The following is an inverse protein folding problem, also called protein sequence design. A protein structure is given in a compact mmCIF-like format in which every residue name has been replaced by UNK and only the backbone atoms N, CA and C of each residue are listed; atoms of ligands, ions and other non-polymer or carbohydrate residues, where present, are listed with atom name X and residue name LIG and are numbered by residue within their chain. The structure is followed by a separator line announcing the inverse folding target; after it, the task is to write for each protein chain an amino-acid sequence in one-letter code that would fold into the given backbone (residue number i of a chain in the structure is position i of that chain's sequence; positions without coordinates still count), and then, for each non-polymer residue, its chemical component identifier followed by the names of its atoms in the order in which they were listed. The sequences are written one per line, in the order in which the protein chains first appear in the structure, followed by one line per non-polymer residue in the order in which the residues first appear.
data_IF_386641260223
#
_entry.id   IF_386641260223
#
_cell.length_a   1.000
_cell.length_b   1.000
_cell.length_c   1.000
_cell.angle_alpha   90.00
_cell.angle_beta   90.00
_cell.angle_gamma   90.00
#
_symmetry.space_group_name_H-M   'P 1'
#
loop_
_entity.id
_entity.type
_entity.pdbx_description
1 polymer ?
#
# COMPACT_ATOMS: atom_id res chain seq x y z
N UNK A 1 8.59 -35.22 -60.33
CA UNK A 1 8.55 -34.15 -59.24
C UNK A 1 7.03 -33.89 -58.30
N UNK A 2 7.53 -34.56 -57.26
CA UNK A 2 6.33 -34.93 -56.31
C UNK A 2 6.90 -33.77 -55.74
N UNK A 3 5.92 -32.42 -55.64
CA UNK A 3 5.41 -31.10 -54.51
C UNK A 3 4.82 -31.61 -52.94
N UNK A 4 5.57 -31.48 -52.30
CA UNK A 4 5.20 -31.82 -50.73
C UNK A 4 4.57 -30.48 -50.65
N UNK A 5 3.51 -30.54 -49.90
CA UNK A 5 2.92 -29.28 -49.32
C UNK A 5 3.68 -29.08 -47.72
N UNK A 6 3.53 -27.44 -47.68
CA UNK A 6 3.89 -26.98 -46.56
C UNK A 6 3.25 -27.81 -45.21
N UNK A 7 3.71 -28.29 -44.48
CA UNK A 7 3.36 -28.20 -43.41
C UNK A 7 2.46 -26.96 -42.29
N UNK A 8 1.44 -26.70 -41.81
CA UNK A 8 1.01 -25.93 -41.11
C UNK A 8 1.43 -25.95 -39.78
N UNK A 9 1.81 -25.20 -39.27
CA UNK A 9 2.46 -25.04 -37.72
C UNK A 9 0.64 -24.56 -37.10
N UNK A 10 0.08 -25.38 -36.75
CA UNK A 10 -0.97 -25.24 -35.67
C UNK A 10 -0.28 -24.75 -34.68
N UNK A 11 -1.31 -23.91 -33.94
CA UNK A 11 -0.57 -22.96 -32.92
C UNK A 11 -0.68 -23.79 -31.55
N UNK A 12 0.09 -23.93 -30.72
CA UNK A 12 0.43 -24.80 -29.71
C UNK A 12 -0.87 -24.46 -28.92
N UNK A 13 -1.61 -25.33 -28.93
CA UNK A 13 -2.91 -25.16 -28.27
C UNK A 13 -2.64 -24.72 -26.51
N UNK A 14 -3.15 -24.06 -26.35
CA UNK A 14 -2.67 -23.30 -24.54
C UNK A 14 -3.51 -24.12 -23.64
N UNK A 15 -2.78 -25.20 -23.36
CA UNK A 15 -3.29 -26.51 -22.14
C UNK A 15 -3.87 -25.38 -21.24
N UNK A 16 -5.09 -24.89 -20.92
CA UNK A 16 -5.70 -25.04 -19.94
C UNK A 16 -4.88 -25.05 -18.44
N UNK A 17 -4.37 -23.94 -17.65
CA UNK A 17 -3.51 -24.43 -16.48
C UNK A 17 -4.02 -25.39 -15.46
N UNK A 18 -3.47 -26.18 -15.27
CA UNK A 18 -3.86 -27.18 -14.39
C UNK A 18 -3.76 -26.07 -12.93
N UNK A 19 -4.58 -26.69 -12.20
CA UNK A 19 -5.09 -26.02 -11.23
C UNK A 19 -4.05 -25.36 -10.36
N UNK A 20 -2.65 -25.93 -10.73
CA UNK A 20 -1.68 -25.14 -9.41
C UNK A 20 -0.50 -24.09 -10.42
N UNK A 21 -0.99 -23.81 -11.56
CA UNK A 21 -0.66 -22.98 -11.95
C UNK A 21 -1.51 -21.40 -11.82
N UNK A 22 -2.65 -20.96 -11.38
CA UNK A 22 -3.23 -20.41 -10.69
C UNK A 22 -2.47 -19.47 -9.51
N UNK A 23 -1.42 -20.57 -8.47
CA UNK A 23 -0.83 -19.84 -7.68
C UNK A 23 0.56 -19.22 -8.56
N UNK A 24 1.11 -19.48 -9.24
CA UNK A 24 2.26 -19.03 -10.16
C UNK A 24 1.72 -17.45 -10.68
N UNK A 25 0.58 -18.21 -11.32
CA UNK A 25 0.33 -16.92 -12.24
C UNK A 25 -0.83 -15.69 -11.04
N UNK A 26 -1.14 -15.85 -9.95
CA UNK A 26 -1.42 -15.02 -9.30
C UNK A 26 -0.40 -14.24 -8.49
N UNK A 27 0.86 -15.11 -8.12
CA UNK A 27 2.37 -14.67 -7.70
C UNK A 27 2.84 -13.42 -8.33
N UNK A 28 2.87 -13.97 -10.05
CA UNK A 28 3.60 -13.02 -11.42
C UNK A 28 2.78 -11.89 -11.59
N UNK A 29 1.43 -12.32 -11.68
CA UNK A 29 0.29 -10.86 -11.38
C UNK A 29 0.43 -9.88 -10.29
N UNK A 30 0.80 -10.53 -9.15
CA UNK A 30 0.76 -9.82 -8.21
C UNK A 30 2.14 -8.98 -8.43
N UNK A 31 3.34 -9.65 -8.82
CA UNK A 31 4.67 -9.19 -8.73
C UNK A 31 4.75 -7.67 -9.45
N UNK A 32 4.38 -7.72 -10.97
CA UNK A 32 4.04 -7.17 -11.87
C UNK A 32 3.37 -5.60 -11.84
N UNK A 33 1.89 -5.92 -10.53
CA UNK A 33 0.96 -4.87 -10.27
C UNK A 33 2.31 -4.15 -9.47
N UNK A 34 2.65 -5.05 -8.69
CA UNK A 34 3.53 -4.30 -7.69
C UNK A 34 4.91 -3.44 -7.54
N UNK A 35 5.34 -4.09 -8.94
CA UNK A 35 6.75 -3.55 -9.20
C UNK A 35 6.29 -2.54 -10.27
N UNK A 36 5.32 -2.34 -10.92
CA UNK A 36 5.20 -1.71 -12.08
C UNK A 36 4.51 -0.26 -10.81
N UNK A 37 3.78 -0.32 -9.89
CA UNK A 37 3.22 0.82 -9.06
C UNK A 37 4.93 1.30 -8.17
N UNK A 38 5.42 0.72 -7.55
CA UNK A 38 6.73 1.16 -7.21
C UNK A 38 7.91 1.63 -8.31
N UNK A 39 7.64 1.09 -9.45
CA UNK A 39 8.47 1.90 -10.73
C UNK A 39 8.30 2.90 -10.94
N UNK A 40 6.93 3.74 -11.19
CA UNK A 40 5.96 4.82 -11.50
C UNK A 40 5.79 5.37 -10.70
N UNK A 41 5.73 5.52 -9.09
CA UNK A 41 5.90 6.33 -8.14
C UNK A 41 7.45 6.88 -7.84
N UNK A 42 7.21 8.31 -7.96
CA UNK A 42 8.40 9.34 -7.80
C UNK A 42 9.14 8.56 -6.21
N UNK A 43 10.77 8.65 -6.43
CA UNK A 43 11.05 8.79 -5.39
C UNK A 43 11.13 9.80 -4.41
N UNK A 44 11.27 9.34 -2.78
CA UNK A 44 11.01 10.59 -1.93
C UNK A 44 12.33 9.94 -0.89
N UNK A 45 12.98 11.39 -1.05
CA UNK A 45 14.07 11.82 -0.16
C UNK A 45 13.66 12.37 1.54
N UNK A 46 14.18 11.61 2.21
CA UNK A 46 14.13 12.42 3.55
C UNK A 46 15.58 13.11 4.02
N UNK A 47 15.40 14.40 4.47
CA UNK A 47 16.22 14.66 5.26
C UNK A 47 16.20 14.89 6.86
N UNK A 48 16.89 14.86 7.44
CA UNK A 48 16.48 15.61 9.13
C UNK A 48 17.30 16.17 9.56
N UNK A 49 16.78 17.40 10.56
CA UNK A 49 17.59 18.44 11.16
C UNK A 49 17.23 18.02 12.54
N UNK A 50 18.88 18.64 13.14
CA UNK A 50 18.16 18.62 14.87
C UNK A 50 18.06 20.14 15.70
N UNK A 51 17.40 19.93 16.48
CA UNK A 51 17.26 21.39 17.34
C UNK A 51 17.42 20.77 18.90
N UNK A 52 17.51 21.37 19.73
CA UNK A 52 18.05 20.85 21.12
C UNK A 52 17.31 22.64 21.89
N UNK A 53 16.95 21.57 22.62
CA UNK A 53 15.78 23.25 23.71
C UNK A 53 16.77 23.65 24.89
N UNK A 54 17.41 24.45 24.94
CA UNK A 54 18.47 24.66 26.17
C UNK A 54 17.73 25.74 27.37
N UNK A 55 17.75 25.15 28.55
CA UNK A 55 17.34 26.44 29.40
C UNK A 55 18.55 27.66 29.56
N UNK A 56 17.66 28.41 30.07
CA UNK A 56 18.59 29.94 30.38
C UNK A 56 19.29 29.32 31.80
N UNK A 57 20.08 30.31 32.05
CA UNK A 57 21.09 30.60 32.86
C UNK A 57 20.53 30.10 34.14
N UNK A 58 19.38 30.56 34.62
CA UNK A 58 18.66 30.60 35.83
C UNK A 58 17.47 29.51 35.99
N UNK A 59 17.11 28.63 34.64
CA UNK A 59 16.24 28.07 34.56
C UNK A 59 16.37 26.43 34.82
N UNK A 60 15.13 25.49 35.30
CA UNK A 60 15.66 24.19 35.80
C UNK A 60 15.48 23.26 34.63
N UNK A 61 17.16 23.05 34.19
CA UNK A 61 16.91 21.93 33.45
C UNK A 61 15.93 20.69 32.99
N UNK A 62 14.79 20.24 34.14
CA UNK A 62 13.85 19.00 33.56
C UNK A 62 12.98 20.36 32.75
N UNK A 63 12.38 21.73 33.08
CA UNK A 63 11.89 22.71 32.42
C UNK A 63 12.29 22.24 30.76
N UNK A 64 13.21 22.31 30.33
CA UNK A 64 13.70 21.90 28.53
C UNK A 64 13.36 20.97 28.01
N UNK A 65 13.30 19.52 29.12
CA UNK A 65 12.43 18.48 28.36
C UNK A 65 11.21 18.92 28.61
N UNK A 66 10.07 19.35 28.94
CA UNK A 66 8.89 20.10 28.61
C UNK A 66 8.71 20.82 27.73
N UNK A 67 9.45 21.92 27.60
CA UNK A 67 9.08 22.57 25.90
C UNK A 67 10.05 21.79 25.30
N UNK A 68 10.81 20.71 25.38
CA UNK A 68 11.17 20.25 23.96
C UNK A 68 9.82 19.54 23.36
N UNK A 69 9.19 19.08 24.36
CA UNK A 69 7.71 18.34 23.60
C UNK A 69 6.67 19.23 23.25
N UNK A 70 6.60 20.45 24.06
CA UNK A 70 5.98 21.01 23.21
C UNK A 70 6.10 22.02 21.88
N UNK A 71 7.48 21.99 22.00
CA UNK A 71 7.60 22.89 20.41
C UNK A 71 7.44 21.65 19.79
N UNK A 72 7.89 20.35 19.54
CA UNK A 72 7.60 19.21 19.06
C UNK A 72 6.46 19.37 18.35
N UNK A 73 5.47 19.15 19.34
CA UNK A 73 4.10 19.78 18.81
C UNK A 73 4.14 20.37 17.97
N UNK A 74 3.96 21.23 18.13
CA UNK A 74 3.95 22.99 17.21
C UNK A 74 4.66 23.14 16.58
N UNK A 75 5.75 21.89 16.11
CA UNK A 75 7.01 22.52 15.42
C UNK A 75 6.33 22.69 13.29
N UNK A 76 5.26 21.86 13.43
CA UNK A 76 4.85 21.72 11.88
C UNK A 76 4.30 23.58 11.91
N UNK A 77 3.47 23.96 12.85
CA UNK A 77 2.59 25.09 12.39
C UNK A 77 3.16 26.18 13.02
N UNK A 78 4.51 26.33 13.78
CA UNK A 78 5.43 27.44 13.74
C UNK A 78 5.82 27.42 11.96
N UNK A 79 6.26 26.07 11.38
CA UNK A 79 6.90 26.39 10.53
C UNK A 79 6.19 26.96 9.63
N UNK A 80 4.74 27.19 9.66
CA UNK A 80 4.09 27.33 8.34
C UNK A 80 3.89 28.94 8.96
N UNK A 81 3.52 29.39 10.01
CA UNK A 81 2.91 30.60 10.90
C UNK A 81 4.34 31.37 10.30
N UNK A 82 5.47 31.23 9.85
CA UNK A 82 7.00 31.93 10.12
C UNK A 82 7.71 31.77 8.75
N UNK A 83 9.03 32.26 8.56
CA UNK A 83 9.63 32.27 7.22
C UNK A 83 10.48 30.80 6.88
N UNK A 84 10.15 29.98 7.72
CA UNK A 84 9.97 28.78 6.95
C UNK A 84 9.92 28.22 5.36
N UNK A 85 9.06 28.95 4.83
CA UNK A 85 8.42 28.88 3.66
C UNK A 85 9.05 29.60 2.75
N UNK A 86 9.79 30.85 3.38
CA UNK A 86 10.66 31.55 2.57
C UNK A 86 12.38 30.80 2.40
N UNK A 87 12.42 30.03 3.52
CA UNK A 87 13.70 29.58 3.38
C UNK A 87 14.00 27.91 2.82
N UNK A 88 12.24 27.26 2.75
CA UNK A 88 12.02 25.93 2.06
C UNK A 88 11.71 26.33 0.74
N UNK A 89 11.54 27.31 0.04
CA UNK A 89 11.03 27.54 -1.24
C UNK A 89 9.76 27.37 -1.47
N UNK A 90 9.12 26.98 -0.44
CA UNK A 90 7.58 26.02 -0.85
C UNK A 90 6.31 26.48 -0.12
N UNK A 91 5.70 26.44 -0.48
CA UNK A 91 4.14 27.11 0.17
C UNK A 91 3.61 26.17 1.62
N UNK A 92 3.13 26.84 2.41
CA UNK A 92 2.94 26.59 3.94
C UNK A 92 2.07 25.13 3.77
N UNK A 93 1.04 25.07 3.00
CA UNK A 93 0.29 23.48 3.01
C UNK A 93 1.34 22.30 2.29
N UNK A 94 2.62 22.70 1.57
CA UNK A 94 3.44 21.21 1.36
C UNK A 94 4.31 21.48 2.60
N UNK A 95 4.76 21.90 3.07
CA UNK A 95 5.54 21.68 4.68
C UNK A 95 4.85 21.23 5.67
N UNK A 96 3.23 21.74 6.14
CA UNK A 96 2.69 20.78 6.85
C UNK A 96 2.47 19.58 6.55
N UNK A 97 2.44 19.20 5.19
CA UNK A 97 2.38 17.60 4.67
C UNK A 97 3.57 17.12 4.30
N UNK A 98 4.50 17.76 4.56
CA UNK A 98 6.10 17.02 4.27
C UNK A 98 7.10 16.79 5.44
N UNK A 99 7.01 17.55 6.46
CA UNK A 99 7.64 18.03 7.62
C UNK A 99 7.00 17.03 8.52
N UNK A 100 8.13 16.58 9.53
CA UNK A 100 7.60 15.32 10.85
C UNK A 100 8.15 16.58 11.74
N UNK A 101 7.57 16.78 12.71
CA UNK A 101 8.99 16.65 14.18
C UNK A 101 8.48 15.49 15.29
N UNK A 102 9.77 15.12 15.69
CA UNK A 102 9.83 14.20 17.01
C UNK A 102 10.61 14.72 17.79
N UNK A 103 9.79 14.16 19.25
CA UNK A 103 11.44 14.44 20.45
C UNK A 103 11.69 13.20 20.78
N UNK A 104 12.45 13.62 21.37
CA UNK A 104 13.06 12.20 22.25
C UNK A 104 12.54 12.70 23.49
N UNK A 105 12.16 11.56 24.51
CA UNK A 105 11.49 10.97 25.58
C UNK A 105 13.07 11.07 26.72
N UNK A 106 14.11 10.85 26.34
CA UNK A 106 15.27 10.99 26.89
C UNK A 106 16.09 12.30 26.88
N UNK A 107 15.70 13.03 26.21
CA UNK A 107 16.28 14.49 25.78
C UNK A 107 15.69 15.75 25.18
N UNK A 108 16.35 17.02 25.59
CA UNK A 108 15.58 18.11 25.01
C UNK A 108 16.00 18.33 23.36
N UNK A 109 15.94 17.22 23.11
CA UNK A 109 15.70 17.07 21.48
C UNK A 109 14.60 17.01 20.56
N UNK A 110 14.71 17.45 19.34
CA UNK A 110 13.59 17.64 18.44
C UNK A 110 14.51 17.32 17.15
N UNK A 111 13.92 15.98 16.59
CA UNK A 111 14.54 15.69 15.10
C UNK A 111 13.10 16.22 14.10
N UNK A 112 13.94 17.17 13.15
CA UNK A 112 12.71 17.69 12.10
C UNK A 112 13.30 16.73 10.58
N UNK A 113 12.24 16.10 10.53
CA UNK A 113 12.28 15.31 8.92
C UNK A 113 11.40 15.54 8.13
N UNK A 114 11.91 16.07 6.86
CA UNK A 114 11.35 16.72 6.02
C UNK A 114 11.66 15.47 4.66
N UNK A 115 10.18 15.31 3.65
CA UNK A 115 10.39 14.49 2.96
C UNK A 115 9.89 15.40 1.60
N UNK A 116 10.92 15.20 0.31
CA UNK A 116 10.74 15.79 -0.92
C UNK A 116 10.63 14.70 -2.09
N UNK A 117 10.72 14.75 -3.52
CA UNK A 117 11.17 14.35 -4.12
C UNK A 117 12.30 15.08 -4.41
N UNK A 118 12.89 15.91 -4.57
CA UNK A 118 14.22 16.29 -4.20
C UNK A 118 15.60 16.24 -3.34
N UNK A 119 16.70 15.89 -2.91
CA UNK A 119 17.41 15.47 -1.78
C UNK A 119 17.85 17.17 -1.09
N UNK A 120 17.77 17.99 -2.17
CA UNK A 120 18.49 19.22 -1.84
C UNK A 120 16.75 20.18 -1.49
N UNK A 121 15.73 19.76 -1.76
CA UNK A 121 14.40 20.60 -1.23
C UNK A 121 14.60 19.87 0.19
N UNK A 122 14.15 18.11 0.51
CA UNK A 122 14.17 17.93 1.36
C UNK A 122 15.17 18.53 2.67
N UNK A 123 16.32 18.63 2.27
CA UNK A 123 17.30 19.37 3.22
C UNK A 123 16.74 21.07 3.68
N UNK A 124 16.23 22.00 2.05
CA UNK A 124 16.37 23.17 2.72
C UNK A 124 14.65 23.28 3.37
N UNK A 125 13.86 22.20 3.41
CA UNK A 125 12.33 22.30 4.00
C UNK A 125 13.17 21.78 5.75
N UNK A 126 13.83 20.97 5.93
CA UNK A 126 14.14 20.67 7.26
C UNK A 126 15.15 21.28 7.78
N UNK A 127 15.96 22.48 7.66
CA UNK A 127 16.24 22.98 7.93
C UNK A 127 16.10 24.78 8.05
N UNK A 128 15.08 25.06 6.94
CA UNK A 128 14.09 25.84 6.95
C UNK A 128 13.01 26.00 8.05
N UNK A 129 12.65 24.85 8.92
CA UNK A 129 11.41 24.80 9.84
C UNK A 129 12.87 24.94 11.36
N UNK A 130 13.74 23.80 10.72
CA UNK A 130 14.36 24.48 12.75
C UNK A 130 15.11 25.86 12.53
N UNK A 131 15.24 26.36 11.61
CA UNK A 131 15.72 27.64 12.06
C UNK A 131 14.46 28.67 12.39
N UNK A 132 13.46 28.18 11.33
CA UNK A 132 12.00 28.98 12.06
C UNK A 132 11.69 28.89 13.93
N UNK A 133 12.04 27.28 13.78
CA UNK A 133 12.07 27.20 15.63
C UNK A 133 12.76 27.75 16.10
N UNK A 134 14.04 28.07 15.83
CA UNK A 134 14.95 28.74 16.71
C UNK A 134 14.54 30.84 16.37
N UNK A 135 14.26 31.26 15.43
CA UNK A 135 13.71 32.54 15.37
C UNK A 135 12.76 32.86 16.57
N UNK A 136 11.38 31.87 16.12
CA UNK A 136 10.84 31.70 16.77
C UNK A 136 11.05 31.66 18.59
N UNK A 137 11.48 31.09 19.03
CA UNK A 137 12.47 30.29 20.36
C UNK A 137 12.93 32.16 20.92
N UNK A 138 14.03 32.56 20.31
CA UNK A 138 15.21 33.56 20.62
C UNK A 138 13.88 34.77 21.00
N UNK A 139 12.37 34.99 20.46
CA UNK A 139 11.09 36.28 20.47
C UNK A 139 10.70 35.83 21.89
N UNK A 140 10.46 34.74 22.18
CA UNK A 140 9.63 34.47 23.20
C UNK A 140 11.05 33.80 24.45
N UNK A 141 11.78 33.78 24.35
CA UNK A 141 12.85 33.36 25.52
C UNK A 141 13.22 33.99 26.85
N UNK A 142 12.71 35.60 26.73
CA UNK A 142 12.81 36.00 27.87
C UNK A 142 11.10 35.90 29.07
N UNK A 143 10.29 35.21 28.04
CA UNK A 143 9.29 34.85 28.85
C UNK A 143 9.42 33.14 29.35
N UNK A 144 9.74 32.17 28.67
CA UNK A 144 9.82 30.53 29.13
C UNK A 144 11.02 30.47 29.51
N UNK A 145 11.89 31.74 29.66
CA UNK A 145 13.33 30.80 30.27
C UNK A 145 14.01 30.00 29.65
N UNK A 146 14.15 29.12 27.92
CA UNK A 146 14.51 28.75 27.25
C UNK A 146 14.51 29.22 25.58
N UNK A 147 15.95 28.68 25.04
CA UNK A 147 15.70 28.81 24.00
C UNK A 147 16.25 27.63 22.63
N UNK A 148 15.76 27.63 21.75
CA UNK A 148 16.08 26.24 20.97
C UNK A 148 17.75 26.86 19.99
N UNK A 149 18.32 25.91 19.67
CA UNK A 149 19.59 25.76 19.16
C UNK A 149 19.65 24.86 18.29
N UNK A 150 19.96 25.21 17.18
CA UNK A 150 19.97 24.15 16.09
C UNK A 150 21.51 23.33 16.39
N UNK A 151 21.54 22.00 16.53
CA UNK A 151 22.00 21.24 16.99
C UNK A 151 23.18 20.37 15.90
N UNK A 152 22.26 20.11 14.78
CA UNK A 152 22.72 19.80 13.50
C UNK A 152 22.07 19.83 12.32
N UNK A 153 22.81 20.49 11.24
CA UNK A 153 22.07 20.73 9.76
C UNK A 153 22.08 19.42 8.98
N UNK A 154 20.45 19.95 8.59
CA UNK A 154 20.20 18.61 7.46
C UNK A 154 21.73 18.03 6.29
N UNK A 155 21.30 16.77 6.56
CA UNK A 155 22.52 16.28 5.37
C UNK A 155 21.73 15.65 3.99
N UNK A 156 22.29 15.85 2.60
CA UNK A 156 21.90 15.05 1.46
C UNK A 156 21.21 14.05 1.66
N UNK A 157 20.68 13.48 1.34
CA UNK A 157 20.40 11.69 1.44
C UNK A 157 20.56 11.51 0.19
N UNK A 158 21.21 9.76 -0.39
CA UNK A 158 22.00 9.68 -1.15
C UNK A 158 20.99 8.51 -1.54
N UNK A 159 20.14 8.11 -0.70
CA UNK A 159 18.99 7.47 -1.30
C UNK A 159 17.74 7.29 -0.50
N UNK A 160 16.48 7.62 -1.45
CA UNK A 160 15.27 7.18 -1.24
C UNK A 160 14.58 7.05 -0.74
N UNK A 161 13.96 6.98 0.40
CA UNK A 161 12.99 6.58 1.54
C UNK A 161 11.62 5.59 1.29
N UNK A 162 11.20 5.79 -0.18
CA UNK A 162 10.55 5.06 -0.67
C UNK A 162 10.71 4.27 -1.24
N UNK A 163 9.59 2.61 -1.02
CA UNK A 163 10.00 1.60 -1.15
C UNK A 163 10.66 1.26 -3.13
N UNK A 164 11.64 0.77 -2.92
CA UNK A 164 12.10 0.38 -4.10
C UNK A 164 11.16 -0.69 -5.31
N UNK A 165 11.37 -0.26 -6.39
CA UNK A 165 10.67 -1.33 -7.13
C UNK A 165 10.54 -2.97 -6.96
N UNK A 166 11.33 -3.46 -6.94
CA UNK A 166 11.71 -4.85 -6.67
C UNK A 166 10.94 -5.18 -5.30
N UNK A 167 11.28 -4.43 -4.32
CA UNK A 167 10.47 -4.39 -2.75
C UNK A 167 8.99 -4.50 -3.35
N UNK A 168 8.39 -3.40 -3.37
CA UNK A 168 7.15 -3.40 -4.27
C UNK A 168 6.76 -4.59 -4.89
N UNK A 169 7.45 -5.38 -5.65
CA UNK A 169 7.47 -6.33 -6.10
C UNK A 169 6.83 -7.56 -5.72
N UNK A 170 7.83 -7.48 -4.67
CA UNK A 170 7.93 -8.80 -3.80
C UNK A 170 6.82 -8.67 -2.80
N UNK A 171 6.45 -7.62 -1.96
CA UNK A 171 5.85 -7.21 -1.24
C UNK A 171 4.08 -7.87 -2.33
N UNK A 172 3.93 -7.07 -3.72
CA UNK A 172 2.91 -7.53 -4.64
C UNK A 172 2.88 -8.90 -5.24
N UNK A 173 3.95 -10.06 -4.71
CA UNK A 173 3.96 -11.39 -5.26
C UNK A 173 3.17 -12.16 -3.87
N UNK A 174 3.85 -11.68 -2.83
CA UNK A 174 3.54 -12.19 -1.65
C UNK A 174 1.46 -12.09 -1.37
N UNK A 175 1.25 -10.83 -1.54
CA UNK A 175 -0.32 -10.71 -1.72
C UNK A 175 -0.79 -11.34 -3.18
N UNK A 176 -0.27 -11.29 -3.94
CA UNK A 176 -0.92 -12.01 -5.04
C UNK A 176 -0.99 -13.71 -4.79
N UNK A 177 0.00 -14.31 -4.30
CA UNK A 177 0.01 -15.73 -3.83
C UNK A 177 -0.99 -15.73 -2.68
N UNK A 178 -0.88 -14.76 -2.03
CA UNK A 178 -2.04 -15.18 -0.85
C UNK A 178 -3.41 -15.22 -0.98
N UNK A 179 -3.65 -14.33 -1.87
CA UNK A 179 -5.15 -14.02 -2.86
C UNK A 179 -5.57 -15.61 -3.76
N UNK A 180 -4.59 -15.75 -4.33
CA UNK A 180 -4.89 -17.29 -5.04
C UNK A 180 -5.03 -18.18 -4.21
N UNK A 181 -3.98 -18.89 -3.09
CA UNK A 181 -4.12 -19.20 -2.44
C UNK A 181 -5.74 -19.85 -1.98
N UNK A 182 -6.03 -18.24 -1.27
CA UNK A 182 -7.73 -18.55 -1.07
C UNK A 182 -8.28 -18.39 -2.00
N UNK A 183 -8.34 -17.97 -3.49
CA UNK A 183 -9.48 -18.63 -4.38
C UNK A 183 -9.15 -19.73 -4.55
N UNK A 184 -8.34 -20.53 -4.49
CA UNK A 184 -8.32 -22.29 -4.66
C UNK A 184 -8.88 -22.95 -3.40
N UNK A 185 -9.29 -22.27 -2.32
CA UNK A 185 -9.32 -23.15 -1.39
C UNK A 185 -10.95 -22.76 -1.27
N UNK A 186 -11.60 -21.70 -1.87
CA UNK A 186 -12.68 -21.23 -1.75
C UNK A 186 -13.95 -22.10 -2.98
N UNK A 187 -12.95 -21.84 -3.87
CA UNK A 187 -13.22 -22.84 -5.04
C UNK A 187 -13.68 -23.78 -4.79
N UNK A 188 -15.37 -24.32 -5.47
CA UNK A 188 -16.30 -25.29 -4.40
C UNK A 188 -16.13 -26.06 -6.01
N UNK A 189 -15.74 -27.71 -5.86
CA UNK A 189 -15.55 -28.64 -6.76
C UNK A 189 -16.81 -29.22 -7.67
N UNK A 190 -17.12 -28.06 -8.23
CA UNK A 190 -18.04 -27.54 -9.03
C UNK A 190 -17.86 -28.31 -10.38
N UNK A 191 -16.49 -28.71 -11.02
CA UNK A 191 -16.22 -29.21 -11.77
C UNK A 191 -15.99 -30.52 -12.63
N UNK A 192 -16.18 -31.44 -11.60
CA UNK A 192 -16.27 -32.83 -11.55
C UNK A 192 -17.51 -33.39 -11.57
N UNK A 193 -18.44 -33.09 -11.38
CA UNK A 193 -20.03 -33.70 -11.59
C UNK A 193 -20.78 -33.02 -13.16
N UNK A 194 -20.40 -32.36 -13.88
CA UNK A 194 -20.45 -31.60 -15.25
C UNK A 194 -20.56 -33.07 -16.41
N UNK A 195 -18.95 -33.81 -16.32
CA UNK A 195 -18.53 -34.71 -16.90
C UNK A 195 -18.43 -36.42 -16.45
N UNK A 196 -19.20 -36.41 -15.05
CA UNK A 196 -20.07 -37.50 -14.89
C UNK A 196 -21.38 -37.69 -15.64
N UNK A 197 -22.35 -36.74 -15.54
CA UNK A 197 -23.78 -36.56 -16.28
C UNK A 197 -24.07 -36.73 -17.76
N UNK A 198 -23.01 -36.69 -18.44
CA UNK A 198 -22.87 -36.74 -19.65
C UNK A 198 -22.59 -38.25 -20.43
N UNK A 199 -21.51 -38.71 -19.69
CA UNK A 199 -21.28 -40.35 -20.02
C UNK A 199 -22.49 -41.16 -18.79
N UNK A 200 -23.23 -40.42 -18.64
CA UNK A 200 -24.24 -41.34 -18.12
C UNK A 200 -26.00 -41.09 -18.46
N UNK A 201 -26.04 -41.02 -20.49
CA UNK A 201 -26.64 -41.37 -21.08
C UNK A 201 -27.13 -42.74 -21.47
N UNK A 202 -27.72 -43.65 -21.07
CA UNK A 202 -28.03 -45.16 -21.24
C UNK A 202 -28.72 -44.34 -22.69
N UNK A 203 -28.31 -45.33 -23.95
CA UNK A 203 -28.99 -45.37 -25.00
C UNK A 203 -29.89 -46.65 -25.14
N UNK A 204 -31.31 -46.26 -24.67
CA UNK A 204 -32.06 -47.37 -24.33
C UNK A 204 -33.61 -46.55 -24.87
N UNK A 205 -33.72 -46.62 -26.37
CA UNK A 205 -35.07 -46.51 -26.64
C UNK A 205 -35.61 -46.70 -28.09
N UNK A 206 -35.51 -48.20 -28.40
CA UNK A 206 -35.77 -48.72 -30.03
C UNK A 206 -36.44 -50.40 -29.17
N UNK A 207 -37.88 -50.08 -29.74
CA UNK A 207 -38.96 -51.15 -29.93
C UNK A 207 -39.85 -51.54 -28.92
N UNK A 208 -40.99 -51.00 -28.77
CA UNK A 208 -42.29 -51.73 -29.07
C UNK A 208 -43.02 -51.17 -29.25
N UNK A 209 -43.68 -51.07 -30.47
CA UNK A 209 -45.73 -51.31 -30.71
C UNK A 209 -46.21 -52.69 -30.04
N UNK A 210 -47.32 -52.11 -29.89
CA UNK A 210 -48.66 -52.85 -30.01
C UNK A 210 -49.51 -53.09 -28.65
N UNK A 211 -50.68 -52.58 -29.02
CA UNK A 211 -52.09 -53.06 -28.70
C UNK A 211 -52.69 -52.57 -28.00
N UNK A 212 -54.01 -51.91 -28.12
CA UNK A 212 -55.29 -51.29 -27.60
C UNK A 212 -56.03 -52.46 -26.72
N UNK A 213 -56.44 -53.08 -26.53
CA UNK A 213 -57.80 -51.88 -25.87
C UNK A 213 -58.70 -52.10 -24.72
N UNK A 214 -59.77 -51.13 -24.90
CA UNK A 214 -60.35 -50.81 -24.29
C UNK A 214 -61.76 -51.43 -23.89
N UNK A 215 -62.87 -51.02 -22.92
CA UNK A 215 -63.31 -50.57 -22.18
C UNK A 215 -64.11 -50.96 -20.89
N UNK A 216 -64.17 -50.52 -19.98
CA UNK A 216 -65.88 -50.62 -19.49
C UNK A 216 -65.49 -49.62 -17.70
N UNK A 217 -66.32 -48.47 -17.81
CA UNK A 217 -67.48 -48.35 -17.19
C UNK A 217 -67.85 -49.00 -15.96
N UNK A 218 -68.42 -47.86 -14.85
CA UNK A 218 -69.23 -47.65 -13.83
C UNK A 218 -68.52 -47.16 -11.99
N UNK A 219 -68.83 -46.03 -12.18
CA UNK A 219 -69.97 -45.76 -11.33
C UNK A 219 -70.11 -46.22 -9.97
N UNK A 220 -70.10 -45.41 -9.03
CA UNK A 220 -70.83 -44.94 -7.59
C UNK A 220 -70.06 -44.07 -6.52
N UNK A 221 -70.36 -42.83 -6.43
CA UNK A 221 -71.22 -42.59 -5.79
C UNK A 221 -71.06 -42.48 -3.63
N UNK A 222 -70.65 -41.23 -3.51
CA UNK A 222 -71.39 -40.68 -2.33
C UNK A 222 -71.12 -41.13 -1.15
N UNK A 223 -70.50 -40.09 -0.16
CA UNK A 223 -71.22 -39.38 0.62
C UNK A 223 -70.72 -39.17 2.12
N UNK A 224 -70.23 -38.09 2.52
CA UNK A 224 -70.83 -37.54 3.73
C UNK A 224 -70.06 -38.56 5.17
N UNK A 225 -69.14 -37.34 6.18
CA UNK A 225 -69.73 -36.36 6.97
C UNK A 225 -68.79 -35.42 7.34
#
# INVERSE_FOLDING_TARGET
MKTTPPRAFLPARLRAPGRWAVLPAAVLAGAVIGGGYGALKTPEYAAVSYVIVVPAEKSDPAAALGFAQAYGRVAADIAVTGDAQVWAGVSAGTLRKSVQAATSPDAPMISITARAEKPAKAVSMADGVARALVLNSTHVAGSTGVKVVQFSRATKPVAPVSPSAPLSALVGGCAGGLLGGLALLVRPKRAASREARHSRQPASAASASAAVPAPAVAAHQAESV
#
